data_IF_253937976731
#
_entry.id   IF_253937976731
#
_cell.length_a   1.000
_cell.length_b   1.000
_cell.length_c   1.000
_cell.angle_alpha   90.00
_cell.angle_beta   90.00
_cell.angle_gamma   90.00
#
_symmetry.space_group_name_H-M   'P 1'
#
loop_
_entity.id
_entity.type
_entity.pdbx_description
1 polymer ?
#
# COMPACT_ATOMS: atom_id res chain seq x y z
N UNK A 1 -51.02 -49.59 -12.38
CA UNK A 1 -52.10 -48.85 -11.52
C UNK A 1 -52.09 -47.31 -10.97
N UNK A 2 -51.46 -46.16 -11.63
CA UNK A 2 -52.61 -45.34 -11.77
C UNK A 2 -51.99 -44.08 -10.99
N UNK A 3 -51.62 -43.42 -11.86
CA UNK A 3 -51.81 -42.20 -11.84
C UNK A 3 -52.35 -41.31 -11.37
N UNK A 4 -51.64 -39.66 -11.39
CA UNK A 4 -52.11 -38.40 -11.77
C UNK A 4 -51.00 -37.52 -11.73
N UNK A 5 -50.14 -36.80 -13.06
CA UNK A 5 -50.94 -36.07 -13.75
C UNK A 5 -51.17 -34.51 -12.92
N UNK A 6 -50.55 -33.79 -13.14
CA UNK A 6 -50.96 -32.22 -13.45
C UNK A 6 -50.06 -31.39 -14.16
N UNK A 7 -50.39 -31.37 -15.18
CA UNK A 7 -50.40 -30.06 -16.56
C UNK A 7 -51.03 -28.94 -16.18
N UNK A 8 -50.46 -27.83 -16.92
CA UNK A 8 -50.64 -26.19 -16.38
C UNK A 8 -49.44 -25.61 -17.31
N UNK A 9 -49.75 -25.31 -18.53
CA UNK A 9 -49.43 -24.38 -19.77
C UNK A 9 -49.96 -23.08 -19.49
N UNK A 10 -49.02 -22.31 -20.54
CA UNK A 10 -49.50 -20.98 -20.99
C UNK A 10 -48.89 -19.89 -20.21
N UNK A 11 -47.90 -18.67 -19.92
CA UNK A 11 -47.50 -17.94 -21.59
C UNK A 11 -46.52 -17.06 -21.24
N UNK A 12 -46.33 -16.83 -22.02
CA UNK A 12 -45.10 -15.83 -22.70
C UNK A 12 -44.71 -14.61 -21.55
N UNK A 13 -43.61 -14.41 -21.81
CA UNK A 13 -43.44 -12.85 -21.63
C UNK A 13 -41.49 -13.04 -21.68
N UNK A 14 -41.50 -12.06 -23.26
CA UNK A 14 -40.13 -11.19 -23.17
C UNK A 14 -39.29 -10.08 -22.14
N UNK A 15 -38.33 -10.79 -21.81
CA UNK A 15 -37.82 -10.08 -21.29
C UNK A 15 -35.79 -9.90 -20.91
N UNK A 16 -35.51 -9.44 -22.26
CA UNK A 16 -34.00 -8.36 -21.94
C UNK A 16 -32.95 -9.37 -21.19
N UNK A 17 -32.52 -9.56 -21.81
CA UNK A 17 -30.62 -9.88 -21.04
C UNK A 17 -30.14 -9.86 -20.10
N UNK A 18 -29.71 -11.20 -19.81
CA UNK A 18 -28.41 -11.42 -18.95
C UNK A 18 -27.96 -12.33 -19.55
N UNK A 19 -26.87 -13.19 -20.47
CA UNK A 19 -25.93 -14.13 -20.88
C UNK A 19 -24.87 -14.09 -19.82
N UNK A 20 -24.80 -14.23 -18.98
CA UNK A 20 -23.76 -14.34 -18.11
C UNK A 20 -22.61 -15.23 -19.42
N UNK A 21 -22.05 -14.11 -19.62
CA UNK A 21 -20.38 -14.27 -20.34
C UNK A 21 -19.66 -14.40 -19.06
N UNK A 22 -18.88 -15.78 -18.81
CA UNK A 22 -18.56 -16.24 -18.41
C UNK A 22 -17.23 -16.09 -19.24
N UNK A 23 -16.78 -14.43 -19.42
CA UNK A 23 -15.59 -14.34 -20.19
C UNK A 23 -14.30 -14.92 -18.88
N UNK A 24 -13.95 -16.13 -19.68
CA UNK A 24 -12.22 -16.45 -19.12
C UNK A 24 -11.70 -15.56 -19.96
N UNK A 25 -11.52 -14.47 -19.00
CA UNK A 25 -10.43 -13.39 -19.84
C UNK A 25 -8.69 -14.13 -19.47
N UNK A 26 -8.45 -15.05 -20.07
CA UNK A 26 -7.27 -15.45 -20.05
C UNK A 26 -6.32 -14.12 -20.67
N UNK A 27 -6.14 -13.21 -19.26
CA UNK A 27 -5.14 -12.33 -19.31
C UNK A 27 -3.09 -12.58 -19.73
N UNK A 28 -3.22 -13.34 -21.19
CA UNK A 28 -1.72 -13.47 -21.79
C UNK A 28 -1.50 -12.59 -22.56
N UNK A 29 -1.21 -11.34 -21.61
CA UNK A 29 -0.74 -10.18 -22.62
C UNK A 29 0.75 -9.53 -21.70
N UNK A 30 1.78 -10.55 -21.89
CA UNK A 30 3.17 -9.66 -21.53
C UNK A 30 3.23 -8.82 -20.20
N UNK A 31 2.65 -9.37 -19.42
CA UNK A 31 3.08 -8.37 -18.01
C UNK A 31 4.58 -8.12 -17.98
N UNK A 32 5.53 -7.46 -17.98
CA UNK A 32 6.49 -7.34 -17.69
C UNK A 32 7.21 -7.55 -15.90
N UNK A 33 8.01 -8.21 -16.25
CA UNK A 33 8.27 -9.00 -14.68
C UNK A 33 9.41 -8.38 -14.26
N UNK A 34 9.47 -7.74 -13.20
CA UNK A 34 10.92 -7.47 -12.09
C UNK A 34 10.80 -8.51 -11.56
N UNK A 35 12.63 -9.22 -11.30
CA UNK A 35 12.55 -10.01 -10.85
C UNK A 35 13.32 -9.36 -9.77
N UNK A 36 13.00 -9.64 -8.52
CA UNK A 36 13.88 -9.31 -6.74
C UNK A 36 14.40 -10.18 -6.66
N UNK A 37 15.72 -10.23 -6.30
CA UNK A 37 16.39 -11.39 -5.50
C UNK A 37 16.88 -10.79 -3.94
N UNK A 38 16.77 -12.54 -3.12
CA UNK A 38 17.17 -12.06 -1.87
C UNK A 38 18.26 -12.79 -1.26
N UNK A 39 18.64 -12.48 0.04
CA UNK A 39 20.00 -12.99 0.95
C UNK A 39 19.43 -13.87 1.36
N UNK A 40 17.98 -13.66 2.41
CA UNK A 40 17.48 -14.40 3.76
C UNK A 40 15.98 -14.55 2.92
N UNK A 41 15.73 -15.82 3.43
CA UNK A 41 14.76 -16.54 2.76
C UNK A 41 13.27 -15.88 3.93
N UNK A 42 13.52 -15.73 4.87
CA UNK A 42 12.68 -14.76 5.90
C UNK A 42 11.83 -13.46 5.52
N UNK A 43 12.78 -12.69 4.76
CA UNK A 43 12.99 -11.44 4.26
C UNK A 43 11.89 -11.61 2.90
N UNK A 44 11.89 -12.23 2.19
CA UNK A 44 11.25 -12.39 0.97
C UNK A 44 10.36 -12.92 1.15
N UNK A 45 9.64 -14.45 2.17
CA UNK A 45 8.28 -14.85 2.43
C UNK A 45 7.43 -13.46 3.48
N UNK A 46 8.21 -12.89 4.07
CA UNK A 46 7.19 -12.06 4.69
C UNK A 46 7.18 -10.99 3.79
N UNK A 47 7.74 -10.41 2.96
CA UNK A 47 7.43 -9.53 1.81
C UNK A 47 6.52 -10.19 0.78
N UNK A 48 6.22 -11.08 0.51
CA UNK A 48 5.58 -12.07 -0.42
C UNK A 48 3.76 -11.69 1.06
N UNK A 49 4.00 -12.00 2.15
CA UNK A 49 2.74 -12.23 2.60
C UNK A 49 2.01 -10.58 2.69
N UNK A 50 2.66 -9.89 3.16
CA UNK A 50 2.26 -8.45 2.97
C UNK A 50 2.29 -8.04 1.51
N UNK A 51 2.20 -7.75 0.53
CA UNK A 51 2.38 -7.86 -0.52
C UNK A 51 0.96 -9.10 -1.24
N UNK A 52 0.75 -9.87 -0.79
CA UNK A 52 -0.01 -10.93 -0.93
C UNK A 52 -1.46 -10.03 0.26
N UNK A 53 -1.39 -10.10 1.34
CA UNK A 53 -2.47 -9.60 2.00
C UNK A 53 -2.72 -8.21 1.64
N UNK A 54 -2.20 -7.37 1.07
CA UNK A 54 -2.39 -6.02 0.82
C UNK A 54 -2.31 -5.85 -0.75
N UNK A 55 -3.22 -7.07 -1.26
CA UNK A 55 -3.01 -6.80 -3.06
C UNK A 55 -4.34 -6.10 -2.75
N UNK A 56 -4.36 -5.18 -4.21
CA UNK A 56 -5.16 -4.11 -4.49
C UNK A 56 -4.62 -2.94 -5.70
N UNK A 57 -5.58 -2.53 -5.78
CA UNK A 57 -5.04 -1.39 -6.47
C UNK A 57 -4.31 -0.66 -6.94
N UNK A 58 -3.44 -0.49 -5.16
CA UNK A 58 -2.50 0.48 -4.69
C UNK A 58 -1.26 -0.05 -4.15
N UNK A 59 -1.55 -1.76 -4.58
CA UNK A 59 0.06 -2.30 -4.10
C UNK A 59 0.92 -3.34 -4.91
N UNK A 60 1.84 -2.97 -5.36
CA UNK A 60 2.72 -3.90 -6.47
C UNK A 60 2.02 -5.11 -6.26
N UNK A 61 1.89 -5.75 -7.68
CA UNK A 61 1.21 -7.39 -7.66
C UNK A 61 2.75 -8.17 -7.72
N UNK A 62 2.55 -8.83 -6.57
CA UNK A 62 3.23 -9.93 -6.64
C UNK A 62 2.92 -11.34 -7.71
N UNK A 63 3.85 -11.87 -8.35
CA UNK A 63 3.17 -12.66 -9.59
C UNK A 63 4.06 -14.28 -9.10
N UNK A 64 5.05 -14.36 -8.32
CA UNK A 64 5.42 -15.94 -8.50
C UNK A 64 6.60 -15.62 -7.00
N UNK A 65 6.72 -16.53 -6.56
CA UNK A 65 8.20 -16.49 -6.17
C UNK A 65 9.03 -17.98 -5.74
N UNK A 66 9.92 -17.95 -5.43
CA UNK A 66 10.94 -19.64 -5.86
C UNK A 66 11.57 -19.40 -4.22
N UNK A 67 11.47 -20.29 -3.31
CA UNK A 67 12.36 -20.40 -2.14
C UNK A 67 14.02 -21.08 -2.14
N UNK A 68 13.77 -21.98 -2.75
CA UNK A 68 15.09 -21.96 -3.49
C UNK A 68 16.42 -21.37 -4.22
N UNK A 69 15.89 -20.40 -4.97
CA UNK A 69 16.34 -19.52 -6.29
C UNK A 69 16.46 -17.77 -5.22
N UNK A 70 15.44 -18.03 -3.72
CA UNK A 70 15.34 -16.80 -3.04
C UNK A 70 15.00 -15.50 -4.52
N UNK A 71 13.90 -15.61 -5.15
CA UNK A 71 13.59 -14.73 -5.86
C UNK A 71 12.14 -14.38 -5.85
N UNK A 72 11.82 -13.56 -5.91
CA UNK A 72 10.04 -13.13 -6.42
C UNK A 72 9.94 -12.52 -7.67
N UNK A 73 8.90 -12.81 -8.48
CA UNK A 73 8.72 -11.73 -9.68
C UNK A 73 7.62 -11.24 -9.30
N UNK A 74 7.41 -9.88 -9.82
CA UNK A 74 6.72 -8.78 -9.66
C UNK A 74 6.40 -8.28 -10.71
N UNK A 75 5.04 -7.43 -11.00
CA UNK A 75 4.56 -6.54 -12.18
C UNK A 75 5.33 -5.55 -12.22
N UNK A 76 5.74 -5.25 -13.49
CA UNK A 76 6.70 -3.84 -13.61
C UNK A 76 5.85 -3.06 -14.26
N UNK A 77 5.49 -1.91 -13.99
CA UNK A 77 4.54 -0.73 -14.62
C UNK A 77 5.96 0.32 -15.12
N UNK A 78 6.18 -0.04 -16.65
CA UNK A 78 7.00 0.59 -17.73
C UNK A 78 6.36 2.04 -17.37
N UNK A 79 5.64 2.96 -17.17
CA UNK A 79 5.46 3.93 -17.36
C UNK A 79 5.57 4.74 -16.18
N UNK A 80 5.80 3.69 -15.15
CA UNK A 80 5.74 4.61 -13.59
C UNK A 80 7.01 4.68 -13.17
N UNK A 81 6.32 6.35 -12.70
CA UNK A 81 7.57 7.30 -11.97
C UNK A 81 7.59 7.25 -10.34
N UNK A 82 8.79 6.84 -9.70
CA UNK A 82 9.04 7.26 -8.59
C UNK A 82 8.76 8.60 -7.87
N UNK A 83 7.77 8.91 -7.06
CA UNK A 83 8.07 10.05 -6.58
C UNK A 83 9.31 10.95 -6.07
N UNK A 84 10.48 9.79 -5.57
CA UNK A 84 12.07 10.26 -5.62
C UNK A 84 12.29 11.12 -7.04
N UNK A 85 11.85 11.46 -8.34
CA UNK A 85 12.37 11.84 -9.49
C UNK A 85 11.18 12.69 -9.16
N UNK A 86 10.66 13.46 -8.79
CA UNK A 86 9.61 14.59 -9.06
C UNK A 86 10.45 16.02 -8.40
N UNK A 87 10.07 16.80 -9.11
CA UNK A 87 11.07 18.07 -9.65
C UNK A 87 9.87 19.39 -9.06
N UNK A 88 10.52 20.50 -8.99
CA UNK A 88 9.69 21.59 -8.39
C UNK A 88 8.60 21.72 -9.30
N UNK A 89 8.24 21.15 -10.94
CA UNK A 89 7.11 21.20 -11.57
C UNK A 89 6.26 20.59 -11.53
N UNK A 90 6.40 19.44 -10.76
CA UNK A 90 5.64 18.08 -10.51
C UNK A 90 4.54 18.67 -9.09
N UNK A 91 4.71 19.73 -8.77
CA UNK A 91 4.43 19.74 -7.26
C UNK A 91 2.65 20.25 -7.14
N UNK A 92 2.00 20.24 -8.23
CA UNK A 92 0.85 20.37 -8.45
C UNK A 92 0.33 18.69 -8.51
N UNK A 93 0.65 17.78 -9.10
CA UNK A 93 0.40 16.41 -8.99
C UNK A 93 0.91 15.52 -7.57
N UNK A 94 2.32 16.23 -7.55
CA UNK A 94 2.42 15.46 -5.81
C UNK A 94 1.50 16.09 -5.08
N UNK A 95 0.78 17.15 -5.02
CA UNK A 95 -0.39 17.55 -3.86
C UNK A 95 -1.54 17.18 -4.55
N UNK A 96 -1.91 16.94 -5.59
CA UNK A 96 -3.46 15.70 -5.96
C UNK A 96 -3.01 14.57 -5.49
N UNK A 97 -1.93 14.02 -5.46
CA UNK A 97 -1.63 12.60 -5.14
C UNK A 97 -1.60 12.37 -3.57
N UNK A 98 -1.66 13.09 -2.40
CA UNK A 98 -1.82 13.49 -1.05
C UNK A 98 -2.63 12.83 -0.67
N UNK A 99 -4.17 12.78 -1.33
CA UNK A 99 -5.82 11.86 -0.74
C UNK A 99 -5.08 10.26 -1.05
N UNK A 100 -4.50 10.17 -2.65
CA UNK A 100 -4.46 8.75 -2.88
C UNK A 100 -3.59 7.77 -2.09
N UNK A 101 -2.47 8.81 -1.92
CA UNK A 101 -1.22 8.00 -1.08
C UNK A 101 -2.02 7.75 0.38
N UNK A 102 -2.61 8.30 1.17
CA UNK A 102 -3.34 8.34 2.23
C UNK A 102 -4.17 7.02 1.96
N UNK A 103 -5.33 6.82 1.11
CA UNK A 103 -5.98 6.03 0.77
C UNK A 103 -5.39 4.72 0.46
N UNK A 104 -4.04 4.74 -0.18
CA UNK A 104 -3.50 3.57 -0.20
C UNK A 104 -2.05 2.77 1.14
N UNK A 105 -1.46 3.75 1.62
CA UNK A 105 -1.34 3.72 3.11
C UNK A 105 -2.44 2.77 4.30
N UNK A 106 -3.59 3.09 4.45
CA UNK A 106 -4.77 2.98 4.99
C UNK A 106 -5.57 1.95 4.88
N UNK A 107 -5.29 1.43 3.26
CA UNK A 107 -6.15 0.18 2.93
C UNK A 107 -5.11 -1.13 3.29
N UNK A 108 -3.47 -0.84 3.70
CA UNK A 108 -2.49 -1.64 4.14
C UNK A 108 -2.80 -1.75 5.39
N UNK A 109 -3.34 -0.56 6.61
CA UNK A 109 -3.61 -1.03 7.74
C UNK A 109 -4.79 -1.74 7.81
N UNK A 110 -5.97 -1.29 6.73
CA UNK A 110 -6.85 -2.13 6.96
C UNK A 110 -6.86 -3.69 6.81
N UNK A 111 -5.50 -3.77 6.08
CA UNK A 111 -5.46 -5.34 5.71
C UNK A 111 -4.87 -5.37 6.95
N UNK A 112 -4.19 -4.81 8.26
CA UNK A 112 -3.70 -5.61 9.31
C UNK A 112 -2.10 -5.46 9.60
N UNK A 113 -1.70 -4.85 8.31
CA UNK A 113 -0.05 -4.62 7.94
C UNK A 113 -0.14 -3.14 8.22
N UNK A 114 1.37 -2.68 8.28
CA UNK A 114 2.46 -1.46 8.31
C UNK A 114 3.61 -1.56 6.98
N UNK A 115 3.28 -1.04 6.50
CA UNK A 115 4.28 -0.77 5.17
C UNK A 115 5.42 -0.78 5.56
N UNK A 116 5.68 0.44 6.58
CA UNK A 116 7.14 0.70 7.26
C UNK A 116 8.39 1.40 6.90
N UNK A 117 8.02 1.51 5.11
CA UNK A 117 9.20 2.44 4.77
C UNK A 117 8.48 3.14 3.58
N UNK A 118 7.16 4.25 4.12
CA UNK A 118 6.85 5.14 3.05
C UNK A 118 7.89 6.27 3.08
N UNK A 119 8.38 6.60 1.63
CA UNK A 119 9.22 7.59 1.11
C UNK A 119 9.15 7.55 -0.17
N UNK A 120 9.40 8.91 -0.81
CA UNK A 120 9.28 9.32 -2.17
C UNK A 120 9.52 7.91 -3.13
N UNK A 121 10.89 7.25 -2.86
CA UNK A 121 11.22 5.80 -3.83
C UNK A 121 10.26 4.79 -3.88
N UNK A 122 9.58 4.80 -3.25
CA UNK A 122 8.74 3.45 -2.40
C UNK A 122 7.08 4.04 -3.10
N UNK A 123 7.25 5.35 -3.73
CA UNK A 123 5.64 5.05 -4.01
C UNK A 123 6.42 5.72 -5.58
N UNK A 124 4.96 5.15 -6.84
CA UNK A 124 5.26 4.80 -7.75
C UNK A 124 4.19 5.66 -8.51
N UNK A 125 4.29 6.95 -9.13
CA UNK A 125 3.62 7.64 -9.49
C UNK A 125 3.09 6.81 -10.96
N UNK A 126 1.42 6.74 -10.98
CA UNK A 126 1.12 6.02 -12.56
C UNK A 126 -0.07 7.12 -13.22
N UNK A 127 0.58 7.91 -14.22
CA UNK A 127 0.31 8.94 -15.37
C UNK A 127 -1.00 8.55 -15.95
N UNK A 128 -0.77 7.83 -16.36
CA UNK A 128 -1.77 7.22 -17.10
C UNK A 128 -3.44 6.55 -16.38
N UNK A 129 -3.33 5.95 -15.16
CA UNK A 129 -4.30 5.94 -14.24
C UNK A 129 -4.75 7.08 -13.20
N UNK A 130 -3.67 8.45 -13.33
CA UNK A 130 -3.98 8.96 -12.00
C UNK A 130 -3.61 8.80 -11.01
N UNK A 131 -2.84 7.61 -10.52
CA UNK A 131 -2.88 7.01 -9.20
C UNK A 131 -1.25 6.70 -9.17
N UNK A 132 -1.41 5.69 -7.83
CA UNK A 132 0.03 5.60 -7.25
C UNK A 132 -0.04 3.82 -6.71
N UNK A 133 0.92 3.13 -7.18
CA UNK A 133 1.51 2.21 -6.47
C UNK A 133 2.46 2.20 -5.76
N UNK A 134 2.37 1.53 -4.19
CA UNK A 134 2.97 1.56 -3.08
C UNK A 134 4.02 -0.29 -3.60
N UNK A 135 5.12 0.19 -3.53
CA UNK A 135 6.26 -0.97 -3.53
C UNK A 135 7.32 -0.98 -2.50
N UNK A 136 7.91 -1.80 -2.71
CA UNK A 136 8.55 -2.72 -1.69
C UNK A 136 8.34 -2.73 -0.15
N UNK A 137 7.95 -3.48 -0.06
CA UNK A 137 7.22 -4.21 1.25
C UNK A 137 8.15 -5.18 2.09
N UNK A 138 9.73 -4.84 2.16
CA UNK A 138 10.62 -5.33 2.52
C UNK A 138 10.68 -4.90 4.04
N UNK A 139 10.12 -3.91 4.42
CA UNK A 139 10.37 -3.46 5.80
C UNK A 139 9.09 -3.95 5.88
N UNK A 140 8.11 -4.19 5.90
CA UNK A 140 6.44 -4.38 6.18
C UNK A 140 6.55 -5.53 7.48
N UNK A 141 5.56 -5.00 8.29
CA UNK A 141 5.17 -5.83 9.59
C UNK A 141 3.70 -6.32 10.02
N UNK A 142 3.11 -7.06 10.46
CA UNK A 142 1.56 -7.10 10.68
C UNK A 142 1.78 -6.17 12.13
N UNK A 143 0.52 -5.54 11.90
CA UNK A 143 0.44 -4.49 13.37
C UNK A 143 0.34 -5.19 14.55
N UNK A 144 1.06 -4.47 15.39
CA UNK A 144 1.32 -5.18 17.02
C UNK A 144 2.63 -6.12 17.22
N UNK A 145 3.41 -6.18 15.59
CA UNK A 145 4.61 -6.85 16.22
C UNK A 145 5.49 -6.17 17.09
N UNK A 146 5.92 -6.69 17.63
CA UNK A 146 7.14 -6.51 18.66
C UNK A 146 8.01 -6.00 18.50
N UNK A 147 8.87 -4.96 18.19
CA UNK A 147 10.26 -4.83 17.51
C UNK A 147 11.54 -5.27 18.65
N UNK A 148 11.16 -5.72 19.95
CA UNK A 148 12.18 -6.28 20.46
C UNK A 148 12.67 -7.66 20.10
N UNK A 149 11.51 -8.39 19.51
CA UNK A 149 11.09 -10.03 19.15
C UNK A 149 11.67 -10.24 17.63
N UNK A 150 12.41 -9.13 16.59
CA UNK A 150 12.55 -9.02 15.48
C UNK A 150 14.52 -9.03 15.52
N UNK A 151 14.99 -10.23 14.78
CA UNK A 151 16.21 -10.38 14.69
C UNK A 151 17.19 -9.52 13.91
N UNK A 152 15.99 -9.02 12.66
CA UNK A 152 16.42 -7.93 12.01
C UNK A 152 15.35 -6.94 11.41
N UNK A 153 15.52 -5.74 11.23
CA UNK A 153 14.71 -5.06 10.69
C UNK A 153 15.12 -3.45 9.99
N UNK A 154 14.12 -3.27 9.38
CA UNK A 154 14.82 -2.04 8.40
C UNK A 154 13.84 -1.13 8.73
N UNK A 155 14.57 0.34 8.89
CA UNK A 155 13.57 1.08 8.54
C UNK A 155 14.48 2.71 7.94
N UNK A 156 14.02 3.70 7.26
CA UNK A 156 14.62 4.57 6.82
C UNK A 156 15.05 5.86 7.44
N UNK A 157 16.18 6.19 7.70
CA UNK A 157 16.93 6.73 8.70
C UNK A 157 16.36 8.56 8.51
N UNK A 158 15.92 8.92 7.26
CA UNK A 158 15.09 9.95 6.99
C UNK A 158 13.91 9.70 7.85
N UNK A 159 13.19 9.01 6.82
CA UNK A 159 11.68 8.79 7.50
C UNK A 159 10.89 8.41 8.17
N UNK A 160 11.97 7.23 8.93
CA UNK A 160 11.39 6.57 10.69
C UNK A 160 11.27 7.01 11.71
N UNK A 161 10.10 6.86 12.46
CA UNK A 161 9.83 7.36 13.28
C UNK A 161 11.16 7.26 14.46
N UNK A 162 11.73 7.48 15.54
CA UNK A 162 13.05 7.66 16.40
C UNK A 162 12.20 6.18 17.11
N UNK A 163 10.90 6.05 17.49
CA UNK A 163 10.80 4.26 18.03
C UNK A 163 11.30 3.52 17.01
N UNK A 164 10.62 3.23 15.62
CA UNK A 164 10.91 2.72 14.81
C UNK A 164 12.41 2.17 14.29
N UNK A 165 13.18 3.19 14.53
CA UNK A 165 14.54 3.54 13.95
C UNK A 165 15.54 2.78 15.22
N UNK A 166 15.15 3.05 16.85
CA UNK A 166 15.93 2.27 17.57
C UNK A 166 15.30 0.61 18.03
N UNK A 167 14.28 0.40 17.03
CA UNK A 167 13.80 -1.05 17.10
C UNK A 167 12.84 -1.05 18.59
N UNK A 168 12.27 0.50 19.15
CA UNK A 168 11.69 -0.01 20.17
C UNK A 168 10.24 0.00 19.88
N UNK A 169 9.22 -0.48 20.90
CA UNK A 169 7.96 -0.82 21.00
C UNK A 169 7.26 -2.10 19.72
N UNK A 170 6.19 -1.49 19.73
CA UNK A 170 5.58 -1.93 18.59
C UNK A 170 4.90 -1.60 17.13
N UNK A 171 5.15 -2.08 16.20
CA UNK A 171 4.27 -1.38 14.90
C UNK A 171 3.25 -1.35 14.74
N UNK A 172 3.11 -0.14 14.64
CA UNK A 172 1.79 0.54 14.54
C UNK A 172 1.49 1.38 13.34
N UNK A 173 0.35 1.96 12.86
CA UNK A 173 -0.10 2.78 11.72
C UNK A 173 0.63 4.05 11.99
N UNK A 174 1.14 4.63 12.91
CA UNK A 174 1.41 5.63 13.15
C UNK A 174 3.22 5.99 12.85
N UNK A 175 4.00 4.77 12.28
CA UNK A 175 5.18 4.34 11.50
C UNK A 175 4.96 5.32 10.36
N UNK A 176 3.99 4.86 9.47
CA UNK A 176 3.82 4.87 7.81
C UNK A 176 3.32 6.63 7.76
N UNK A 177 2.29 7.20 8.99
CA UNK A 177 2.13 8.62 9.16
C UNK A 177 2.90 9.53 9.41
N UNK A 178 3.67 8.88 10.48
CA UNK A 178 5.25 9.51 10.70
C UNK A 178 6.12 9.85 9.64
N UNK A 179 6.29 8.97 8.28
CA UNK A 179 7.00 8.74 7.19
C UNK A 179 6.21 10.14 6.26
N UNK A 180 4.45 9.82 5.98
CA UNK A 180 4.07 10.63 5.32
C UNK A 180 4.27 12.11 5.62
N UNK A 181 4.53 12.12 7.01
CA UNK A 181 4.63 13.73 7.70
C UNK A 181 5.80 14.44 6.99
N UNK A 182 6.85 13.13 7.31
CA UNK A 182 8.49 13.95 6.82
C UNK A 182 8.21 13.90 5.23
N UNK A 183 7.62 13.49 4.54
CA UNK A 183 7.32 13.60 3.29
C UNK A 183 7.45 14.74 2.96
N UNK A 184 5.86 15.11 3.44
CA UNK A 184 5.50 16.38 3.17
C UNK A 184 6.02 17.59 3.74
N UNK A 185 6.58 17.44 4.58
CA UNK A 185 7.40 18.92 5.17
C UNK A 185 8.98 18.63 4.59
N UNK A 186 9.63 17.63 3.72
CA UNK A 186 10.62 18.19 2.96
C UNK A 186 10.12 19.01 1.27
N UNK A 187 8.88 17.85 0.82
CA UNK A 187 8.14 18.78 -0.21
C UNK A 187 7.97 20.52 0.04
N UNK A 188 7.73 21.20 1.30
CA UNK A 188 7.06 22.06 1.63
C UNK A 188 8.16 22.64 1.69
N UNK A 189 9.24 22.66 1.78
CA UNK A 189 10.84 23.20 1.81
C UNK A 189 10.95 23.70 0.51
N UNK A 190 10.45 23.34 -0.57
CA UNK A 190 10.76 23.64 -1.63
C UNK A 190 10.27 24.30 -2.35
N UNK A 191 10.60 24.85 -3.51
CA UNK A 191 10.25 26.54 -4.02
C UNK A 191 8.65 25.91 -4.71
N UNK A 192 7.60 25.90 -4.31
CA UNK A 192 6.51 24.87 -4.64
C UNK A 192 5.66 26.86 -4.63
N UNK A 193 4.42 26.87 -5.58
CA UNK A 193 3.47 27.11 -5.18
C UNK A 193 2.68 27.84 -4.29
N UNK A 194 2.16 28.81 -3.97
CA UNK A 194 1.26 29.21 -2.43
C UNK A 194 0.33 28.28 -2.50
N UNK A 195 -0.19 27.87 -3.35
CA UNK A 195 -1.92 27.22 -3.63
C UNK A 195 -1.42 25.62 -2.62
N UNK A 196 -0.33 25.09 -3.77
CA UNK A 196 0.39 23.88 -3.36
C UNK A 196 0.63 23.75 -2.21
N UNK A 197 1.03 24.79 -1.19
CA UNK A 197 2.21 24.93 -0.70
C UNK A 197 0.76 24.86 1.07
N UNK A 198 -0.41 25.62 0.91
CA UNK A 198 -1.78 25.68 1.63
C UNK A 198 -2.18 24.41 1.47
N UNK A 199 -2.12 23.69 0.90
CA UNK A 199 -2.89 22.35 0.21
C UNK A 199 -2.35 21.19 1.48
N UNK A 200 -0.76 21.18 1.10
CA UNK A 200 0.05 20.15 1.42
C UNK A 200 0.29 20.31 3.09
N UNK A 201 0.10 21.54 3.80
CA UNK A 201 0.25 22.20 5.30
C UNK A 201 -1.05 21.50 5.78
N UNK A 202 -2.15 21.80 4.99
CA UNK A 202 -3.70 21.30 5.87
C UNK A 202 -3.40 19.99 5.77
N UNK A 203 -3.27 18.88 5.17
CA UNK A 203 -2.85 17.57 4.97
C UNK A 203 -2.47 17.22 6.38
N UNK A 204 -0.61 17.86 6.04
CA UNK A 204 0.00 17.53 7.09
C UNK A 204 -0.27 17.92 8.74
N UNK A 205 -1.35 19.37 8.80
CA UNK A 205 -2.11 19.41 10.11
C UNK A 205 -2.87 18.56 10.75
N UNK A 206 -3.61 17.62 9.50
CA UNK A 206 -4.49 16.76 9.62
C UNK A 206 -3.91 15.05 10.64
N UNK A 207 -3.00 14.92 9.48
CA UNK A 207 -1.64 13.64 9.85
C UNK A 207 -1.26 13.79 11.64
N UNK A 208 -0.80 15.08 11.84
CA UNK A 208 -0.35 15.63 13.49
C UNK A 208 -1.67 15.37 14.50
N UNK A 209 -3.51 15.76 13.85
CA UNK A 209 -4.05 15.44 14.66
C UNK A 209 -4.72 13.99 14.90
N UNK A 210 -4.07 12.90 13.49
CA UNK A 210 -3.91 11.64 13.93
C UNK A 210 -2.67 11.06 14.98
N UNK A 211 -1.45 11.08 14.24
CA UNK A 211 -0.70 10.92 15.27
C UNK A 211 -1.08 10.89 16.89
N UNK A 212 -0.86 11.95 17.26
CA UNK A 212 -1.87 12.69 18.28
C UNK A 212 -2.87 11.66 19.45
N UNK A 213 -3.71 11.49 18.30
CA UNK A 213 -4.48 10.75 18.72
C UNK A 213 -4.62 9.19 18.88
N UNK A 214 -3.34 8.67 18.65
CA UNK A 214 -2.73 7.16 18.67
C UNK A 214 -1.42 7.02 19.77
N UNK A 215 -0.93 8.48 20.35
CA UNK A 215 -0.16 8.26 21.21
C UNK A 215 -0.89 8.45 22.92
N UNK A 216 -1.56 9.25 22.60
CA UNK A 216 -3.07 8.81 23.66
C UNK A 216 -3.88 7.84 24.10
N UNK A 217 -3.75 6.77 23.55
CA UNK A 217 -4.18 5.77 23.14
C UNK A 217 -3.01 4.61 23.85
N UNK A 218 -2.18 4.75 23.94
CA UNK A 218 -1.13 3.74 24.51
C UNK A 218 -1.05 4.18 25.99
N UNK A 219 -0.75 2.74 26.31
CA UNK A 219 -1.60 2.25 27.85
C UNK A 219 -0.03 3.00 28.85
N UNK A 220 0.17 3.84 29.19
CA UNK A 220 1.33 4.29 30.21
C UNK A 220 1.88 3.03 30.98
N UNK A 221 3.03 2.77 30.59
CA UNK A 221 3.22 1.44 31.22
C UNK A 221 3.74 2.33 32.74
N UNK A 222 2.81 1.80 33.82
CA UNK A 222 3.39 2.05 35.33
C UNK A 222 4.42 1.08 35.14
N UNK A 223 5.78 1.61 35.44
CA UNK A 223 6.54 0.79 35.94
C UNK A 223 6.55 1.21 37.25
N UNK A 224 6.25 -0.66 37.67
CA UNK A 224 6.09 -0.41 39.56
C UNK A 224 7.10 -1.72 40.02
#
# INVERSE_FOLDING_TARGET
MTLKHQSVTCDSEETSMQRTFFHSVEEDWCLQRLTKRYSNQQAMSREWQALTACAGVYVQKALEFDTDKKVMHLVYEQQAKPLSRFEFQDAETFVGMLPIIIRAIHHCHQCGWVHGDIKPSNILFLPHLDSILLIDFGASYPLGTRREDLTCWQASQTFASSEQWRGEGVVTQADDWHALKKMINQFVRSPIGHKQRKTAVSIRESLDGWLRRSEVAKPTHNNN
#
